data_IF_879115776033
#
_entry.id   IF_879115776033
#
_cell.length_a   1.000
_cell.length_b   1.000
_cell.length_c   1.000
_cell.angle_alpha   90.00
_cell.angle_beta   90.00
_cell.angle_gamma   90.00
#
_symmetry.space_group_name_H-M   'P 1'
#
loop_
_entity.id
_entity.type
_entity.pdbx_description
1 polymer ?
#
# COMPACT_ATOMS: atom_id res chain seq x y z
N UNK A 1 66.13 22.59 -21.29
CA UNK A 1 66.30 21.52 -21.25
C UNK A 1 64.77 21.26 -21.57
N UNK A 2 64.81 20.27 -22.95
CA UNK A 2 63.07 19.50 -23.33
C UNK A 2 62.74 18.32 -22.78
N UNK A 3 61.91 17.74 -23.26
CA UNK A 3 60.58 17.78 -23.18
C UNK A 3 59.87 16.52 -22.95
N UNK A 4 59.18 16.06 -22.19
CA UNK A 4 58.10 14.01 -22.54
C UNK A 4 56.88 15.13 -22.18
N UNK A 5 55.60 15.10 -23.07
CA UNK A 5 54.76 14.08 -24.06
C UNK A 5 53.94 13.63 -23.14
N UNK A 6 53.06 13.30 -22.64
CA UNK A 6 51.78 12.82 -24.01
C UNK A 6 50.68 13.10 -23.23
N UNK A 7 49.65 13.12 -24.66
CA UNK A 7 47.89 13.39 -24.79
C UNK A 7 47.44 12.36 -23.62
N UNK A 8 47.11 12.80 -22.67
CA UNK A 8 45.67 12.40 -22.38
C UNK A 8 44.39 12.50 -22.89
N UNK A 9 43.78 11.71 -23.84
CA UNK A 9 43.09 12.08 -24.34
C UNK A 9 42.07 12.40 -24.19
N UNK A 10 41.22 13.71 -24.30
CA UNK A 10 40.04 14.15 -24.23
C UNK A 10 38.78 12.50 -24.67
N UNK A 11 39.00 11.55 -24.08
CA UNK A 11 37.47 10.68 -23.99
C UNK A 11 36.75 11.76 -22.61
N UNK A 12 36.21 12.78 -22.99
CA UNK A 12 34.66 12.93 -22.61
C UNK A 12 33.66 12.15 -22.98
N UNK A 13 33.86 11.01 -22.30
CA UNK A 13 32.97 10.28 -21.79
C UNK A 13 31.84 10.76 -21.62
N UNK A 14 30.82 10.91 -23.07
CA UNK A 14 29.39 11.42 -22.92
C UNK A 14 28.73 10.62 -21.99
N UNK A 15 29.00 10.93 -20.30
CA UNK A 15 29.01 10.80 -19.28
C UNK A 15 27.55 12.10 -19.71
N UNK A 16 26.34 11.53 -20.25
CA UNK A 16 25.08 12.05 -20.41
C UNK A 16 24.53 12.80 -19.10
N UNK A 17 24.44 14.16 -18.72
CA UNK A 17 24.00 14.82 -17.79
C UNK A 17 22.82 14.33 -17.23
N UNK A 18 23.01 13.26 -16.63
CA UNK A 18 21.57 12.77 -16.02
C UNK A 18 20.70 13.53 -15.08
N UNK A 19 19.91 14.41 -15.54
CA UNK A 19 19.48 15.29 -14.45
C UNK A 19 19.02 14.52 -13.26
N UNK A 20 19.40 14.82 -11.72
CA UNK A 20 19.20 15.29 -10.76
C UNK A 20 18.23 14.79 -10.19
N UNK A 21 17.34 14.68 -10.88
CA UNK A 21 16.03 13.68 -10.46
C UNK A 21 15.88 12.44 -11.34
N UNK A 22 16.32 11.61 -10.85
CA UNK A 22 15.89 10.03 -11.48
C UNK A 22 14.42 9.91 -10.64
N UNK A 23 13.60 9.47 -11.77
CA UNK A 23 12.02 9.42 -11.19
C UNK A 23 11.67 8.67 -9.88
N UNK A 24 11.14 8.78 -9.39
CA UNK A 24 10.73 8.65 -7.65
C UNK A 24 9.84 7.50 -7.73
N UNK A 25 10.10 6.57 -7.82
CA UNK A 25 8.73 5.23 -7.80
C UNK A 25 8.11 5.10 -6.83
N UNK A 26 8.43 5.32 -5.72
CA UNK A 26 8.13 5.07 -4.25
C UNK A 26 7.34 6.17 -4.05
N UNK A 27 5.92 6.38 -3.54
CA UNK A 27 5.20 7.58 -3.34
C UNK A 27 4.14 7.09 -2.40
N UNK A 28 4.07 5.83 -2.30
CA UNK A 28 2.90 5.53 -1.20
C UNK A 28 3.15 5.23 0.37
N UNK A 29 1.98 5.87 0.79
CA UNK A 29 1.92 6.53 2.10
C UNK A 29 2.79 5.73 3.45
N UNK A 30 3.00 4.07 3.09
CA UNK A 30 3.66 3.60 4.10
C UNK A 30 5.06 3.45 3.72
N UNK A 31 5.40 3.99 3.15
CA UNK A 31 6.63 4.62 2.88
C UNK A 31 6.72 5.88 3.28
N UNK A 32 6.18 6.52 2.38
CA UNK A 32 6.25 8.08 2.45
C UNK A 32 5.32 8.63 3.57
N UNK A 33 5.82 9.24 4.85
CA UNK A 33 4.36 9.07 5.98
C UNK A 33 3.60 10.28 5.16
N UNK A 34 2.53 10.66 5.28
CA UNK A 34 2.11 11.77 4.84
C UNK A 34 1.94 12.84 5.54
N UNK A 35 1.88 12.91 7.18
CA UNK A 35 2.49 13.83 8.19
C UNK A 35 3.26 14.62 8.12
N UNK A 36 4.59 14.14 7.05
CA UNK A 36 5.37 14.85 6.85
C UNK A 36 5.45 15.39 5.57
N UNK A 37 4.54 15.48 4.52
CA UNK A 37 4.30 15.79 3.22
C UNK A 37 3.26 16.52 3.24
N UNK A 38 4.70 18.28 2.70
CA UNK A 38 3.33 19.33 2.56
C UNK A 38 1.96 19.47 1.81
N UNK A 39 2.14 18.07 0.92
CA UNK A 39 0.72 17.84 0.14
C UNK A 39 -0.74 17.84 1.07
N UNK A 40 0.15 17.30 2.06
CA UNK A 40 -1.25 16.75 2.96
C UNK A 40 -1.73 17.95 4.18
N UNK A 41 -1.10 18.88 4.11
CA UNK A 41 -1.46 20.02 5.30
C UNK A 41 -2.65 20.69 4.89
N UNK A 42 -3.75 20.36 6.40
CA UNK A 42 -4.96 21.02 6.49
C UNK A 42 -5.75 20.04 5.68
N UNK A 43 -5.44 18.86 5.41
CA UNK A 43 -6.81 17.09 4.49
C UNK A 43 -7.21 17.05 6.25
N UNK A 44 -8.12 16.93 6.51
CA UNK A 44 -8.93 16.16 7.57
C UNK A 44 -8.80 14.22 7.46
N UNK A 45 -7.92 13.97 8.41
CA UNK A 45 -8.03 12.47 8.26
C UNK A 45 -8.82 11.73 9.02
N UNK A 46 -9.92 12.26 9.86
CA UNK A 46 -11.05 11.69 10.44
C UNK A 46 -11.48 10.22 9.76
N UNK A 47 -11.63 9.29 10.85
CA UNK A 47 -12.48 7.74 10.00
C UNK A 47 -13.53 7.75 10.62
N UNK A 48 -14.79 7.92 9.64
CA UNK A 48 -15.75 6.83 10.36
C UNK A 48 -15.66 5.69 10.71
N UNK A 49 -15.77 5.35 12.07
CA UNK A 49 -15.80 3.90 12.75
C UNK A 49 -17.59 3.05 13.01
N UNK A 50 -17.51 2.03 12.87
CA UNK A 50 -18.82 1.03 12.96
C UNK A 50 -18.36 -0.31 13.83
N UNK A 51 -19.36 -0.35 14.52
CA UNK A 51 -18.63 -1.95 15.43
C UNK A 51 -19.21 -2.71 15.42
N UNK A 52 -18.37 -4.55 15.11
CA UNK A 52 -18.87 -5.27 14.80
C UNK A 52 -17.85 -6.24 15.81
N UNK A 53 -18.96 -7.33 16.39
CA UNK A 53 -18.52 -8.29 17.54
C UNK A 53 -17.29 -9.45 16.37
N UNK A 54 -17.70 -9.27 15.24
CA UNK A 54 -16.36 -9.78 14.52
C UNK A 54 -16.14 -9.55 13.34
N UNK A 55 -15.00 -8.92 12.74
CA UNK A 55 -14.52 -8.54 11.61
C UNK A 55 -13.98 -9.74 11.10
N UNK A 56 -13.93 -10.14 9.75
CA UNK A 56 -12.93 -10.91 8.93
C UNK A 56 -12.77 -9.83 7.77
N UNK A 57 -11.40 -10.27 7.33
CA UNK A 57 -10.90 -9.61 6.23
C UNK A 57 -10.43 -10.52 5.16
N UNK A 58 -11.20 -10.35 3.66
CA UNK A 58 -11.06 -11.58 2.71
C UNK A 58 -12.35 -12.08 2.83
N UNK A 59 -12.90 -11.89 1.40
CA UNK A 59 -14.37 -12.88 1.08
C UNK A 59 -13.46 -14.09 0.25
N UNK A 60 -13.20 -14.49 0.38
CA UNK A 60 -12.34 -16.02 -0.24
C UNK A 60 -12.95 -17.11 0.08
N UNK A 61 -12.78 -18.18 -0.36
CA UNK A 61 -13.22 -19.59 0.43
C UNK A 61 -13.18 -19.42 1.83
N UNK A 62 -11.96 -19.28 2.26
CA UNK A 62 -12.22 -19.56 3.80
C UNK A 62 -12.59 -18.28 4.62
N UNK A 63 -12.95 -17.39 4.46
CA UNK A 63 -13.65 -15.84 5.02
C UNK A 63 -14.65 -16.10 4.87
N UNK A 64 -15.65 -16.38 3.97
CA UNK A 64 -16.98 -16.87 3.82
C UNK A 64 -17.44 -17.96 4.10
N UNK A 65 -16.38 -19.48 4.42
CA UNK A 65 -16.90 -20.24 5.44
C UNK A 65 -16.79 -20.04 6.70
N UNK A 66 -16.08 -18.87 7.56
CA UNK A 66 -16.02 -18.79 8.50
C UNK A 66 -17.12 -17.82 9.02
N UNK A 67 -17.43 -16.88 8.15
CA UNK A 67 -18.74 -16.02 8.32
C UNK A 67 -20.09 -16.91 8.46
N UNK A 68 -20.23 -17.70 7.44
CA UNK A 68 -21.26 -18.52 7.37
C UNK A 68 -21.22 -19.58 8.78
N UNK A 69 -19.82 -20.27 8.76
CA UNK A 69 -20.30 -21.53 10.11
C UNK A 69 -21.06 -20.55 11.07
N UNK A 70 -20.00 -18.86 11.58
CA UNK A 70 -20.45 -18.56 13.08
C UNK A 70 -21.73 -17.86 13.02
N UNK A 71 -22.48 -18.08 11.92
CA UNK A 71 -23.89 -17.35 11.95
C UNK A 71 -24.80 -18.45 11.99
N UNK A 72 -24.19 -19.67 11.41
CA UNK A 72 -25.25 -21.10 11.58
C UNK A 72 -24.73 -21.21 13.12
N UNK A 73 -23.89 -21.28 13.84
CA UNK A 73 -23.50 -21.58 15.37
C UNK A 73 -24.48 -20.25 16.14
N UNK A 74 -24.07 -19.18 15.54
CA UNK A 74 -25.22 -18.27 16.74
C UNK A 74 -26.59 -18.38 16.38
N UNK A 75 -26.96 -19.13 15.34
CA UNK A 75 -28.53 -19.58 14.55
C UNK A 75 -29.36 -20.58 15.92
N UNK A 76 -28.04 -21.79 16.08
CA UNK A 76 -28.13 -22.59 16.93
C UNK A 76 -28.15 -22.55 18.58
N UNK A 77 -27.22 -21.27 19.05
CA UNK A 77 -27.01 -21.21 20.54
C UNK A 77 -28.09 -20.38 20.68
N UNK A 78 -29.06 -19.29 19.82
CA UNK A 78 -29.74 -18.42 20.09
C UNK A 78 -29.15 -17.10 20.73
N UNK A 79 -27.88 -17.28 19.88
CA UNK A 79 -27.28 -16.05 19.89
C UNK A 79 -26.96 -14.79 18.43
N UNK A 80 -27.04 -13.65 19.00
CA UNK A 80 -27.11 -12.68 17.77
C UNK A 80 -25.71 -11.96 17.75
N UNK A 81 -24.51 -12.47 17.03
CA UNK A 81 -23.62 -11.89 16.60
C UNK A 81 -23.26 -10.72 15.27
N UNK A 82 -23.29 -9.67 15.28
CA UNK A 82 -22.74 -8.98 14.19
C UNK A 82 -21.49 -9.27 13.39
N UNK A 83 -21.44 -9.82 12.31
CA UNK A 83 -20.66 -10.17 11.26
C UNK A 83 -20.55 -9.77 10.37
N UNK A 84 -19.28 -8.70 10.15
CA UNK A 84 -18.73 -7.66 8.96
C UNK A 84 -17.50 -8.85 8.19
N UNK A 85 -17.79 -8.62 7.14
CA UNK A 85 -16.98 -8.91 6.21
C UNK A 85 -16.32 -8.23 5.06
N UNK A 86 -15.42 -7.82 4.78
CA UNK A 86 -14.91 -6.76 3.70
C UNK A 86 -14.00 -7.49 3.16
N UNK A 87 -13.74 -7.18 1.90
CA UNK A 87 -13.29 -7.85 0.55
C UNK A 87 -12.85 -6.90 -0.99
N UNK A 88 -11.29 -6.85 -1.16
CA UNK A 88 -10.97 -5.82 -2.18
C UNK A 88 -11.36 -6.50 -3.45
N UNK A 89 -11.59 -7.27 -3.94
CA UNK A 89 -12.46 -7.84 -4.74
C UNK A 89 -13.84 -7.26 -5.29
N UNK A 90 -14.40 -6.65 -6.63
CA UNK A 90 -15.42 -6.21 -6.82
C UNK A 90 -16.83 -7.10 -6.42
N UNK A 91 -16.52 -8.04 -6.71
CA UNK A 91 -17.46 -9.39 -6.26
C UNK A 91 -17.22 -10.35 -4.99
N UNK A 92 -17.76 -11.15 -4.65
CA UNK A 92 -17.70 -12.19 -4.06
C UNK A 92 -17.51 -13.75 -4.71
N UNK A 93 -16.30 -14.51 -4.24
CA UNK A 93 -16.51 -15.62 -5.00
C UNK A 93 -16.66 -16.01 -6.51
N UNK A 94 -16.17 -15.11 -7.44
CA UNK A 94 -15.99 -15.36 -9.01
C UNK A 94 -14.50 -15.87 -8.85
#
# INVERSE_FOLDING_TARGET
>A
MNPITTLSKSLSRFCTTYSSKCATITTHYSVVKRDSDSRWKGIDMNRISDESDVVIVGGGPAGLSAAIKLKQLCQQNGKDLRVCLVEKGPYIGK
#
